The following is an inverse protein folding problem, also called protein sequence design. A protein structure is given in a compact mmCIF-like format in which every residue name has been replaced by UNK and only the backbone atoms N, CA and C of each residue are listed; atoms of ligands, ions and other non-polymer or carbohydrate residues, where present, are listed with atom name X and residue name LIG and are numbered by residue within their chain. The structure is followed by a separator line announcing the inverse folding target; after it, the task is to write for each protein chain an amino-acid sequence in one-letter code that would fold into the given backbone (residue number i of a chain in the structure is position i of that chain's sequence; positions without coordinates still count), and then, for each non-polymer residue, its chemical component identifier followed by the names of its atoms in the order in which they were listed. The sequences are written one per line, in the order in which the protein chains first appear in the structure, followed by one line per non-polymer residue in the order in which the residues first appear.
data_IF_448253827139
#
_entry.id   IF_448253827139
#
_cell.length_a   1.000
_cell.length_b   1.000
_cell.length_c   1.000
_cell.angle_alpha   90.00
_cell.angle_beta   90.00
_cell.angle_gamma   90.00
#
_symmetry.space_group_name_H-M   'P 1'
#
loop_
_entity.id
_entity.type
_entity.pdbx_description
1 polymer ?
#
# COMPACT_ATOMS: atom_id res chain seq x y z
N UNK A 1 -23.63 -8.45 -6.88
CA UNK A 1 -22.60 -9.17 -7.72
C UNK A 1 -21.31 -8.63 -7.41
N UNK A 2 -20.23 -9.04 -7.25
CA UNK A 2 -18.74 -9.22 -6.79
C UNK A 2 -18.37 -8.03 -8.36
N UNK A 3 -17.73 -6.72 -8.14
CA UNK A 3 -16.90 -5.88 -9.72
C UNK A 3 -15.95 -5.55 -8.95
N UNK A 4 -14.91 -5.95 -9.42
CA UNK A 4 -13.80 -5.31 -9.14
C UNK A 4 -12.59 -4.59 -10.38
N UNK A 5 -12.33 -3.13 -10.43
CA UNK A 5 -12.07 -2.37 -11.48
C UNK A 5 -10.90 -1.64 -10.99
N UNK A 6 -9.75 -1.88 -11.66
CA UNK A 6 -8.14 -1.08 -11.55
C UNK A 6 -8.66 0.01 -12.56
N UNK A 7 -8.18 1.40 -12.23
CA UNK A 7 -7.80 2.71 -12.53
C UNK A 7 -7.07 3.18 -13.05
N UNK A 8 -6.20 3.01 -14.24
CA UNK A 8 -4.74 3.87 -13.97
C UNK A 8 -5.05 5.56 -13.99
N UNK A 9 -3.98 6.64 -12.89
CA UNK A 9 -4.18 7.69 -13.21
C UNK A 9 -3.78 8.68 -14.45
N UNK A 10 -4.13 9.65 -14.51
CA UNK A 10 -3.70 10.48 -15.54
C UNK A 10 -2.38 10.88 -15.77
N UNK A 11 -1.49 11.41 -16.59
CA UNK A 11 -0.04 10.83 -17.07
C UNK A 11 0.68 12.26 -15.95
N UNK A 12 0.27 13.02 -16.29
CA UNK A 12 0.48 13.96 -14.67
C UNK A 12 0.84 13.42 -13.02
N UNK A 13 -0.24 12.75 -12.93
CA UNK A 13 -0.66 11.66 -11.79
C UNK A 13 0.76 10.12 -11.24
N UNK A 14 0.95 10.06 -12.28
CA UNK A 14 1.11 8.45 -12.85
C UNK A 14 2.67 8.47 -11.82
N UNK A 15 3.20 9.40 -11.76
CA UNK A 15 4.52 9.36 -11.00
C UNK A 15 4.49 9.38 -8.96
N UNK A 16 2.87 9.23 -8.81
CA UNK A 16 2.67 9.70 -6.99
C UNK A 16 1.69 8.82 -7.69
N UNK A 17 0.50 8.46 -7.18
CA UNK A 17 -0.53 7.75 -7.55
C UNK A 17 -0.10 6.52 -8.60
N UNK A 18 0.13 5.07 -8.02
CA UNK A 18 0.40 3.93 -8.89
C UNK A 18 -1.09 3.56 -9.82
N UNK A 19 -2.26 3.78 -9.22
CA UNK A 19 -3.61 3.35 -9.52
C UNK A 19 -4.80 3.91 -8.57
N UNK A 20 -6.07 3.63 -8.98
CA UNK A 20 -7.38 3.65 -8.30
C UNK A 20 -7.93 2.20 -8.50
N UNK A 21 -8.57 1.70 -7.18
CA UNK A 21 -9.36 0.67 -7.63
C UNK A 21 -10.36 0.62 -6.86
N UNK A 22 -11.84 0.23 -7.86
CA UNK A 22 -13.32 0.26 -7.02
C UNK A 22 -13.36 -1.40 -6.46
N UNK A 23 -14.12 -1.37 -5.45
CA UNK A 23 -15.17 -2.67 -5.21
C UNK A 23 -16.14 -2.63 -4.96
N UNK A 24 -16.97 -3.32 -5.87
CA UNK A 24 -18.57 -3.28 -5.49
C UNK A 24 -18.84 -4.72 -4.74
N UNK A 25 -19.39 -5.43 -3.93
CA UNK A 25 -19.79 -5.94 -3.59
C UNK A 25 -21.75 -6.12 -2.72
N UNK A 26 -22.43 -6.69 -3.34
CA UNK A 26 -23.30 -6.84 -2.95
C UNK A 26 -23.87 -8.01 -2.05
N UNK A 27 -22.96 -8.71 -1.84
CA UNK A 27 -23.12 -10.38 -0.90
C UNK A 27 -23.75 -10.15 0.05
N UNK A 28 -24.85 -10.94 0.26
CA UNK A 28 -25.64 -10.91 1.32
C UNK A 28 -25.19 -11.36 2.40
N UNK A 29 -24.27 -11.90 1.92
CA UNK A 29 -23.16 -13.05 3.17
C UNK A 29 -21.94 -12.16 3.97
N UNK A 30 -21.55 -12.07 4.69
CA UNK A 30 -20.52 -12.03 5.40
C UNK A 30 -19.39 -12.47 4.88
N UNK A 31 -18.58 -11.96 4.18
CA UNK A 31 -16.88 -12.89 3.67
C UNK A 31 -16.39 -11.56 5.07
N UNK A 32 -15.09 -12.77 5.29
CA UNK A 32 -13.60 -12.70 5.75
C UNK A 32 -12.58 -12.83 4.72
N UNK A 33 -11.87 -11.38 4.84
CA UNK A 33 -10.95 -11.39 4.08
C UNK A 33 -9.33 -10.96 5.01
N UNK A 34 -8.59 -11.72 4.44
CA UNK A 34 -7.28 -11.11 5.07
C UNK A 34 -6.11 -9.89 4.09
N UNK A 35 -6.00 -9.04 4.97
CA UNK A 35 -5.56 -8.31 4.30
C UNK A 35 -3.58 -7.76 5.08
N UNK A 36 -2.48 -7.69 4.15
CA UNK A 36 -1.64 -7.73 4.74
C UNK A 36 -0.54 -6.38 3.82
N UNK A 37 0.60 -6.23 4.59
CA UNK A 37 1.63 -4.79 4.31
C UNK A 37 1.85 -5.12 2.66
N UNK A 38 1.26 -3.68 1.06
CA UNK A 38 1.97 -3.99 0.15
C UNK A 38 2.50 -2.62 0.10
N UNK A 39 3.16 -2.13 1.19
CA UNK A 39 4.14 -1.11 0.71
C UNK A 39 3.93 -0.18 0.04
N UNK A 40 2.49 0.04 0.03
CA UNK A 40 2.43 1.47 -1.08
C UNK A 40 0.87 1.84 0.53
N UNK A 41 0.89 3.35 0.75
CA UNK A 41 0.26 3.94 1.35
C UNK A 41 -1.66 3.96 0.38
N UNK A 42 -2.16 3.87 1.32
CA UNK A 42 -3.56 4.54 0.49
C UNK A 42 -4.54 5.31 0.69
N UNK A 43 -5.31 5.53 0.46
CA UNK A 43 -6.39 6.58 0.65
C UNK A 43 -7.92 5.80 0.14
N UNK A 44 -8.43 5.43 1.30
CA UNK A 44 -9.79 4.69 1.21
C UNK A 44 -10.71 5.27 1.54
N UNK A 45 -11.83 5.31 0.73
CA UNK A 45 -13.16 5.80 1.01
C UNK A 45 -14.07 4.66 0.27
N UNK A 46 -15.11 4.46 1.55
CA UNK A 46 -16.19 3.66 2.10
C UNK A 46 -17.51 4.38 1.55
N UNK A 47 -18.22 4.12 0.32
CA UNK A 47 -20.00 4.39 -0.07
C UNK A 47 -20.58 3.86 0.37
N UNK A 48 -20.59 2.27 0.45
CA UNK A 48 -21.34 1.63 0.76
C UNK A 48 -20.69 1.33 2.81
N UNK A 49 -21.12 -0.17 3.40
CA UNK A 49 -21.09 -0.32 4.47
C UNK A 49 -19.53 -0.45 4.67
N UNK A 50 -19.16 0.18 6.12
CA UNK A 50 -17.64 0.20 6.17
C UNK A 50 -17.35 -1.48 7.10
N UNK A 51 -15.74 -1.98 6.47
CA UNK A 51 -15.43 -2.98 6.52
C UNK A 51 -15.11 -2.89 7.89
N UNK A 52 -15.12 -4.11 8.89
CA UNK A 52 -15.31 -4.38 10.39
C UNK A 52 -13.77 -4.82 10.65
N UNK A 53 -12.62 -4.56 11.19
CA UNK A 53 -11.82 -4.81 11.88
C UNK A 53 -11.81 -5.90 12.90
N UNK A 54 -11.46 -7.19 12.59
CA UNK A 54 -11.69 -8.39 13.66
C UNK A 54 -10.60 -8.22 14.76
N UNK A 55 -9.37 -7.85 13.78
CA UNK A 55 -8.47 -7.80 15.44
C UNK A 55 -8.70 -6.35 16.51
N UNK A 56 -9.02 -5.34 15.71
CA UNK A 56 -9.52 -4.36 16.83
C UNK A 56 -10.56 -3.91 17.13
N UNK A 57 -11.82 -4.64 16.57
CA UNK A 57 -13.25 -4.94 17.04
C UNK A 57 -13.83 -3.73 17.05
N UNK A 58 -13.43 -2.85 16.03
CA UNK A 58 -14.02 -2.11 15.23
C UNK A 58 -14.45 -1.80 13.85
N UNK A 59 -14.84 -0.90 13.45
CA UNK A 59 -15.58 -0.22 12.10
C UNK A 59 -14.72 0.43 11.37
N UNK A 60 -14.19 0.08 9.69
CA UNK A 60 -12.87 1.10 9.71
C UNK A 60 -13.85 2.91 9.56
N UNK A 61 -13.02 3.68 9.58
CA UNK A 61 -13.78 5.17 9.29
C UNK A 61 -14.23 5.02 7.99
N UNK A 62 -15.22 6.19 7.88
CA UNK A 62 -16.19 6.35 6.32
C UNK A 62 -14.69 6.69 5.52
N UNK A 63 -14.29 7.03 5.73
CA UNK A 63 -12.54 7.51 5.14
C UNK A 63 -11.31 7.93 5.62
N UNK A 64 -10.04 7.32 5.09
CA UNK A 64 -9.06 7.07 6.12
C UNK A 64 -7.76 6.91 5.49
N UNK A 65 -6.88 7.37 5.49
CA UNK A 65 -5.40 6.98 4.91
C UNK A 65 -4.85 5.94 6.10
N UNK A 66 -4.82 4.87 5.04
CA UNK A 66 -4.13 3.66 5.53
C UNK A 66 -2.94 3.66 5.11
N UNK A 67 -1.62 3.85 6.68
CA UNK A 67 -0.28 3.72 6.57
C UNK A 67 0.66 2.26 6.15
N UNK A 68 2.03 3.19 6.20
CA UNK A 68 2.74 1.44 5.77
C UNK A 68 2.40 0.41 7.03
N UNK A 69 1.34 -0.68 6.94
CA UNK A 69 1.22 -1.65 7.78
C UNK A 69 2.16 -2.64 8.17
N UNK A 70 2.26 -3.03 9.50
CA UNK A 70 3.56 -3.66 10.04
C UNK A 70 3.03 -5.26 9.93
N UNK A 71 1.65 -5.85 9.23
CA UNK A 71 1.12 -7.14 9.88
C UNK A 71 -0.36 -7.57 9.34
N UNK A 72 -0.81 -8.44 8.92
CA UNK A 72 -2.00 -8.67 8.75
C UNK A 72 -3.53 -8.06 9.53
N UNK A 73 -4.39 -7.85 8.56
CA UNK A 73 -5.37 -7.54 9.60
C UNK A 73 -6.40 -8.46 8.52
N UNK A 74 -7.80 -8.98 9.88
CA UNK A 74 -8.51 -9.65 8.82
C UNK A 74 -9.97 -9.34 9.14
N UNK A 75 -10.42 -9.00 7.91
CA UNK A 75 -11.80 -7.65 7.59
C UNK A 75 -13.36 -8.14 7.43
N UNK A 76 -14.25 -7.80 7.84
CA UNK A 76 -15.43 -8.70 7.38
C UNK A 76 -16.58 -7.98 6.46
N UNK A 77 -17.16 -7.94 5.67
CA UNK A 77 -18.01 -7.11 5.15
C UNK A 77 -19.07 -7.21 5.95
N UNK A 78 -19.86 -6.01 6.27
CA UNK A 78 -20.82 -5.76 7.10
C UNK A 78 -22.34 -5.47 6.15
N UNK A 79 -21.96 -5.93 4.79
CA UNK A 79 -23.50 -5.84 4.37
C UNK A 79 -22.60 -5.51 2.81
N UNK A 80 -23.67 -4.43 2.00
CA UNK A 80 -23.19 -4.18 0.29
C UNK A 80 -22.05 -3.21 0.76
N UNK A 81 -20.60 -3.60 -0.03
CA UNK A 81 -19.96 -2.94 0.38
C UNK A 81 -19.41 -2.03 -1.26
N UNK A 82 -19.00 -0.57 -1.38
CA UNK A 82 -18.86 0.33 -2.41
C UNK A 82 -18.05 0.69 -1.69
N UNK A 83 -16.46 0.69 -2.17
CA UNK A 83 -15.11 1.20 -2.06
C UNK A 83 -14.10 1.86 -3.47
N UNK A 84 -13.63 2.98 -3.33
CA UNK A 84 -12.94 3.89 -3.99
C UNK A 84 -11.71 3.69 -3.32
N UNK A 85 -10.56 2.84 -4.11
CA UNK A 85 -8.65 3.85 -2.87
C UNK A 85 -8.36 4.01 -4.06
N UNK A 86 -7.23 4.88 -3.38
CA UNK A 86 -6.16 4.96 -4.07
C UNK A 86 -4.59 4.81 -3.53
N UNK A 87 -4.05 3.90 -4.45
CA UNK A 87 -2.94 3.34 -4.33
C UNK A 87 -1.83 4.70 -4.58
N UNK A 88 -1.11 5.11 -3.73
CA UNK A 88 0.33 6.24 -3.82
C UNK A 88 1.27 5.08 -4.13
N UNK A 89 1.72 5.62 -5.33
CA UNK A 89 3.44 5.14 -5.32
C UNK A 89 4.21 5.09 -3.87
N UNK A 90 5.21 4.39 -3.27
CA UNK A 90 5.42 4.43 -1.98
C UNK A 90 6.21 5.02 -1.20
N UNK A 91 6.42 6.12 -2.47
CA UNK A 91 7.70 7.32 -1.67
C UNK A 91 6.70 8.40 -2.03
N UNK A 92 5.91 8.50 -2.18
CA UNK A 92 4.87 9.79 -2.73
C UNK A 92 3.48 10.25 -2.08
N UNK A 93 3.30 9.28 -1.56
CA UNK A 93 2.17 10.04 -0.36
C UNK A 93 2.43 11.56 0.27
N UNK A 94 3.82 11.59 1.15
CA UNK A 94 3.80 12.73 1.71
C UNK A 94 3.61 13.87 0.40
N UNK A 95 3.85 14.07 -1.23
CA UNK A 95 4.09 15.15 -2.00
C UNK A 95 2.53 15.42 -2.57
N UNK A 96 1.50 14.75 -2.39
CA UNK A 96 0.20 14.78 -2.38
C UNK A 96 -0.94 15.37 -1.15
N UNK A 97 -0.40 14.65 0.03
CA UNK A 97 -1.12 14.57 1.48
C UNK A 97 -0.53 16.10 2.43
N UNK A 98 0.75 16.05 1.64
CA UNK A 98 1.15 17.51 2.71
C UNK A 98 1.19 17.24 4.15
N UNK A 99 1.20 16.06 4.76
CA UNK A 99 0.94 15.54 6.14
C UNK A 99 2.52 14.80 6.23
N UNK A 100 3.15 14.61 7.30
CA UNK A 100 4.03 13.89 8.13
C UNK A 100 3.87 12.50 8.06
N UNK A 101 3.68 12.16 6.75
CA UNK A 101 3.38 10.67 6.57
C UNK A 101 3.71 9.34 7.79
N UNK A 102 5.25 9.53 8.50
CA UNK A 102 5.69 8.75 9.70
C UNK A 102 4.30 8.43 10.84
N UNK A 103 3.25 9.76 10.44
CA UNK A 103 2.06 9.76 11.76
C UNK A 103 1.36 8.69 11.25
N UNK A 104 1.00 7.73 10.06
CA UNK A 104 0.31 6.70 9.83
C UNK A 104 1.08 4.97 9.65
N UNK A 105 2.49 5.42 10.05
CA UNK A 105 3.26 4.07 10.73
C UNK A 105 2.37 3.28 10.93
N UNK A 106 1.44 1.90 10.46
CA UNK A 106 0.78 1.08 11.64
C UNK A 106 -0.52 1.74 12.07
N UNK A 107 -0.77 2.35 11.28
CA UNK A 107 -2.59 2.79 11.56
C UNK A 107 -3.42 3.29 10.76
N UNK A 108 -4.42 3.08 10.70
CA UNK A 108 -5.40 3.47 9.71
C UNK A 108 -5.75 5.10 10.49
N UNK A 109 -6.00 6.32 9.72
CA UNK A 109 -6.21 7.63 10.22
C UNK A 109 -7.08 7.45 9.56
N UNK A 110 -8.18 8.28 10.44
CA UNK A 110 -9.77 9.16 9.68
C UNK A 110 -9.69 9.97 9.36
N UNK A 111 -10.18 10.61 7.68
CA UNK A 111 -9.82 11.97 7.41
C UNK A 111 -10.07 12.98 8.27
N UNK A 112 -11.07 12.66 9.38
CA UNK A 112 -11.39 13.66 10.35
C UNK A 112 -10.78 13.72 11.46
N UNK A 113 -9.78 13.10 11.76
CA UNK A 113 -8.58 12.86 12.51
C UNK A 113 -7.47 14.18 12.14
N UNK A 114 -7.42 13.28 10.64
CA UNK A 114 -6.11 14.55 9.87
C UNK A 114 -6.86 16.11 10.06
N UNK A 115 -5.89 16.72 10.38
CA UNK A 115 -6.22 18.59 10.39
C UNK A 115 -6.50 19.15 9.06
N UNK A 116 -6.88 18.27 7.77
CA UNK A 116 -6.93 19.06 6.85
C UNK A 116 -8.33 18.93 6.17
N UNK A 117 -8.75 20.56 6.07
CA UNK A 117 -10.22 20.90 5.61
C UNK A 117 -10.42 20.22 4.20
N UNK A 118 -9.38 20.40 3.04
CA UNK A 118 -9.57 20.31 1.94
C UNK A 118 -9.62 18.83 1.37
N UNK A 119 -9.27 17.91 2.35
CA UNK A 119 -9.23 16.43 2.47
C UNK A 119 -10.40 16.16 2.81
N UNK A 120 -11.01 16.44 3.99
CA UNK A 120 -12.43 16.47 4.48
C UNK A 120 -13.51 16.90 3.78
N UNK A 121 -13.27 17.75 2.83
CA UNK A 121 -14.10 17.81 1.68
C UNK A 121 -14.09 17.03 0.85
N UNK A 122 -12.66 16.85 0.42
CA UNK A 122 -12.69 15.83 -0.86
C UNK A 122 -13.80 14.58 -0.23
N UNK A 123 -13.52 14.21 0.81
CA UNK A 123 -14.20 12.67 1.50
C UNK A 123 -15.76 12.79 1.18
N UNK A 124 -16.17 14.16 1.67
CA UNK A 124 -17.85 14.21 1.42
C UNK A 124 -17.98 14.48 0.16
N UNK A 125 -17.57 14.89 -0.73
CA UNK A 125 -17.65 14.78 -2.03
C UNK A 125 -17.61 13.83 -2.78
N UNK A 126 -17.07 12.73 -2.39
CA UNK A 126 -16.01 11.43 -3.40
C UNK A 126 -17.91 10.74 -2.49
N UNK A 127 -17.88 10.46 -1.42
CA UNK A 127 -19.14 9.70 -1.11
C UNK A 127 -20.54 10.10 -1.21
N UNK A 128 -20.84 11.26 -1.44
CA UNK A 128 -22.13 11.68 -1.58
C UNK A 128 -22.33 11.61 -3.18
N UNK A 129 -21.23 11.49 -4.20
CA UNK A 129 -21.41 11.16 -5.68
C UNK A 129 -21.23 10.33 -6.55
N UNK A 130 -22.69 9.52 -6.84
CA UNK A 130 -22.85 8.54 -7.32
C UNK A 130 -22.24 7.39 -7.95
N UNK A 131 -21.95 8.45 -9.29
CA UNK A 131 -21.13 8.13 -10.31
C UNK A 131 -19.45 8.06 -9.74
N UNK A 132 -18.85 6.75 -9.68
CA UNK A 132 -17.82 6.19 -9.79
C UNK A 132 -16.68 6.80 -10.69
N UNK A 133 -16.97 7.30 -11.64
CA UNK A 133 -15.89 7.83 -12.71
C UNK A 133 -15.97 9.13 -12.30
N UNK A 134 -16.90 9.60 -11.88
CA UNK A 134 -17.13 11.49 -11.33
C UNK A 134 -16.32 11.77 -9.77
N UNK A 135 -16.36 10.67 -8.95
CA UNK A 135 -15.19 10.15 -7.85
C UNK A 135 -13.66 10.41 -8.40
N UNK A 136 -13.46 9.56 -9.40
CA UNK A 136 -11.88 9.27 -10.23
C UNK A 136 -11.31 10.88 -10.01
N UNK A 137 -12.23 11.20 -11.09
CA UNK A 137 -12.18 12.88 -11.70
C UNK A 137 -11.99 14.02 -10.37
N UNK A 138 -12.81 13.94 -9.41
CA UNK A 138 -13.00 14.76 -8.43
C UNK A 138 -11.57 14.43 -7.48
N UNK A 139 -11.09 12.86 -7.08
CA UNK A 139 -9.74 13.19 -6.63
C UNK A 139 -8.46 13.12 -7.42
N UNK A 140 -8.34 12.66 -8.75
CA UNK A 140 -7.58 13.82 -9.73
C UNK A 140 -7.42 15.09 -9.46
N UNK A 141 -8.32 15.67 -10.08
CA UNK A 141 -8.20 17.34 -9.64
C UNK A 141 -7.98 17.92 -8.31
N UNK A 142 -8.42 17.42 -6.92
CA UNK A 142 -7.67 17.49 -5.93
C UNK A 142 -6.46 17.39 -5.79
N UNK A 143 -6.01 16.16 -6.51
CA UNK A 143 -4.17 16.00 -5.82
C UNK A 143 -3.79 16.66 -7.08
N UNK A 144 -4.26 17.09 -8.44
CA UNK A 144 -3.32 18.19 -9.16
C UNK A 144 -3.54 19.31 -8.65
N UNK A 145 -4.08 19.66 -8.09
CA UNK A 145 -4.15 21.32 -7.42
C UNK A 145 -2.99 21.34 -6.27
N UNK A 146 -2.95 20.04 -5.48
CA UNK A 146 -2.00 20.06 -4.67
C UNK A 146 -0.61 19.95 -5.01
N UNK A 147 -0.27 19.63 -6.02
CA UNK A 147 1.04 19.48 -6.55
C UNK A 147 1.31 20.78 -7.15
N UNK A 148 1.13 21.33 -7.29
CA UNK A 148 1.65 22.81 -7.55
C UNK A 148 2.55 23.39 -6.29
N UNK A 149 2.19 22.90 -5.24
CA UNK A 149 2.81 23.38 -3.82
C UNK A 149 4.49 22.88 -3.10
N UNK A 150 4.70 22.00 -4.11
CA UNK A 150 6.00 20.72 -3.53
C UNK A 150 7.21 20.79 -4.44
N UNK A 151 8.06 20.49 -2.85
CA UNK A 151 9.79 20.81 -3.66
C UNK A 151 9.74 19.39 -4.05
N UNK A 152 10.16 19.17 -4.96
CA UNK A 152 10.37 17.95 -5.88
C UNK A 152 12.09 17.02 -5.19
N UNK A 153 12.71 17.43 -4.68
CA UNK A 153 14.21 17.26 -4.91
C UNK A 153 14.19 16.20 -4.05
N UNK A 154 13.92 15.43 -3.08
CA UNK A 154 14.03 14.19 -2.66
C UNK A 154 13.00 13.31 -3.05
N UNK A 155 12.47 13.87 -4.27
CA UNK A 155 11.25 12.71 -4.87
C UNK A 155 12.31 11.85 -5.37
N UNK A 156 13.12 12.75 -6.61
CA UNK A 156 13.69 12.23 -7.51
C UNK A 156 14.46 11.39 -7.28
N UNK A 157 15.57 11.50 -5.97
CA UNK A 157 16.68 10.62 -5.42
C UNK A 157 15.22 9.26 -4.82
N UNK A 158 14.19 9.42 -4.03
CA UNK A 158 13.50 8.10 -3.50
C UNK A 158 12.85 7.11 -4.53
N UNK A 159 12.75 8.21 -5.80
CA UNK A 159 12.17 7.19 -7.31
C UNK A 159 13.27 6.49 -7.79
N UNK A 160 14.85 7.24 -7.51
CA UNK A 160 16.26 6.01 -7.99
C UNK A 160 15.99 4.98 -6.81
N UNK A 161 16.23 5.18 -5.90
CA UNK A 161 16.02 4.62 -4.79
C UNK A 161 15.06 3.26 -4.90
N UNK A 162 13.75 3.59 -5.45
CA UNK A 162 12.80 2.71 -5.74
C UNK A 162 13.19 1.57 -6.90
N UNK A 163 13.59 2.23 -8.13
CA UNK A 163 13.97 1.34 -8.70
C UNK A 163 15.17 0.27 -8.58
N UNK A 164 16.00 0.81 -7.71
CA UNK A 164 17.21 0.09 -7.76
C UNK A 164 16.49 -1.59 -6.02
N UNK A 165 15.72 -0.47 -5.37
CA UNK A 165 14.71 -1.53 -4.59
C UNK A 165 13.99 -2.60 -5.31
N UNK A 166 13.51 -2.47 -6.42
CA UNK A 166 13.02 -3.12 -6.94
C UNK A 166 13.57 -4.25 -8.46
N UNK A 167 14.76 -3.61 -8.74
CA UNK A 167 15.87 -3.98 -9.85
C UNK A 167 16.77 -5.29 -9.62
N UNK A 168 17.05 -4.96 -7.29
CA UNK A 168 18.12 -5.79 -7.07
C UNK A 168 17.55 -6.41 -5.70
N UNK A 169 16.76 -7.62 -5.34
CA UNK A 169 16.51 -8.31 -4.57
C UNK A 169 17.23 -8.40 -3.24
N UNK A 170 18.78 -8.38 -3.63
CA UNK A 170 19.68 -8.49 -2.60
C UNK A 170 20.65 -7.25 -2.22
N UNK A 171 20.00 -6.02 -2.59
CA UNK A 171 20.43 -4.76 -2.10
C UNK A 171 20.34 -4.13 -0.64
N UNK A 172 21.06 -3.66 0.04
CA UNK A 172 21.64 -3.16 1.09
C UNK A 172 21.60 -1.56 1.52
N UNK A 173 21.20 -1.19 2.61
CA UNK A 173 21.09 -0.24 3.01
C UNK A 173 22.53 0.62 2.82
N UNK A 174 23.30 0.34 2.51
CA UNK A 174 24.60 1.33 2.11
C UNK A 174 24.30 1.38 0.76
N UNK A 175 24.28 0.74 -0.01
CA UNK A 175 23.80 0.66 -1.32
C UNK A 175 23.05 1.79 -1.87
N UNK A 176 22.05 1.58 -1.24
CA UNK A 176 20.64 2.41 -1.30
C UNK A 176 21.17 3.93 -1.28
N UNK A 177 21.55 4.42 0.32
CA UNK A 177 21.99 5.51 0.63
C UNK A 177 22.72 6.09 -0.52
N UNK A 178 23.82 5.14 -1.34
CA UNK A 178 24.90 5.88 -2.31
C UNK A 178 23.86 6.02 -3.77
N UNK A 179 23.11 5.49 -3.64
CA UNK A 179 21.77 5.95 -5.06
C UNK A 179 21.19 6.67 -4.90
N UNK A 180 20.61 7.20 -3.76
CA UNK A 180 20.29 8.63 -2.87
C UNK A 180 21.42 9.92 -3.25
N UNK A 181 22.36 9.65 -2.91
CA UNK A 181 23.75 10.50 -3.14
C UNK A 181 23.73 11.26 -1.57
N UNK A 182 23.47 10.37 -0.64
CA UNK A 182 23.36 10.67 0.20
C UNK A 182 24.00 10.00 1.72
N UNK A 183 24.22 10.35 2.88
CA UNK A 183 25.10 9.48 3.79
C UNK A 183 23.76 8.53 4.45
N UNK A 184 24.47 7.89 5.26
CA UNK A 184 23.65 6.59 5.47
C UNK A 184 21.82 7.58 6.63
N UNK A 185 22.83 8.34 7.39
CA UNK A 185 21.91 8.95 8.46
C UNK A 185 21.19 10.18 7.64
N UNK A 186 21.21 10.86 6.55
CA UNK A 186 20.81 11.29 6.06
C UNK A 186 19.50 10.46 4.93
N UNK A 187 19.82 9.38 4.27
CA UNK A 187 19.36 8.51 3.87
C UNK A 187 18.40 8.06 4.48
N UNK A 188 18.54 7.28 6.07
CA UNK A 188 17.38 6.70 6.76
C UNK A 188 16.47 8.04 7.46
N UNK A 189 16.78 9.20 7.61
CA UNK A 189 15.96 10.61 7.79
C UNK A 189 14.89 10.89 6.50
N UNK A 190 15.48 11.02 5.40
CA UNK A 190 14.95 11.04 4.35
C UNK A 190 13.53 9.79 3.50
N UNK A 191 14.33 8.20 3.83
CA UNK A 191 13.27 7.43 3.25
C UNK A 191 12.05 7.66 4.71
N UNK A 192 12.30 7.31 5.70
CA UNK A 192 11.13 7.72 6.80
C UNK A 192 10.35 8.67 6.79
N UNK A 193 10.60 10.16 5.86
CA UNK A 193 10.15 11.06 5.52
C UNK A 193 9.32 10.93 4.53
N UNK A 194 9.74 10.39 3.84
CA UNK A 194 8.53 9.77 2.66
C UNK A 194 8.01 8.47 2.10
N UNK A 195 8.49 7.82 3.09
CA UNK A 195 8.22 5.71 3.35
C UNK A 195 6.82 5.74 4.39
N UNK A 196 7.57 6.73 5.35
CA UNK A 196 6.80 6.46 6.57
C UNK A 196 7.20 5.36 7.63
N UNK A 197 8.26 4.96 7.05
CA UNK A 197 8.81 3.34 7.88
C UNK A 197 10.58 3.29 7.32
N UNK A 198 11.03 2.92 8.12
CA UNK A 198 12.62 2.79 8.15
C UNK A 198 12.98 1.75 7.11
N UNK A 199 14.30 2.50 6.11
CA UNK A 199 14.73 1.47 4.92
C UNK A 199 14.67 0.05 5.43
N UNK A 200 14.66 -0.45 6.72
CA UNK A 200 14.92 -1.83 6.82
C UNK A 200 13.54 -2.76 6.90
N UNK A 201 12.50 -2.02 7.66
CA UNK A 201 11.21 -2.30 7.74
C UNK A 201 10.97 -2.57 6.30
N UNK A 202 11.18 -1.38 5.36
CA UNK A 202 10.20 -1.45 4.10
C UNK A 202 11.10 -2.53 3.26
N UNK A 203 12.32 -3.08 3.35
CA UNK A 203 12.44 -4.00 2.31
C UNK A 203 12.02 -5.44 2.85
N UNK A 204 11.75 -5.39 4.32
CA UNK A 204 11.09 -6.95 4.71
C UNK A 204 9.71 -6.95 4.24
N UNK A 205 8.80 -5.82 3.96
CA UNK A 205 8.00 -5.54 3.14
C UNK A 205 7.76 -6.53 1.67
N UNK A 206 9.21 -5.43 0.73
CA UNK A 206 9.04 -5.85 -0.33
C UNK A 206 9.59 -7.33 -0.54
N UNK A 207 10.30 -7.86 0.16
CA UNK A 207 10.77 -9.57 0.01
C UNK A 207 9.56 -10.34 0.06
N UNK A 208 8.60 -10.11 1.13
CA UNK A 208 7.42 -10.69 1.39
C UNK A 208 6.65 -10.50 0.08
N UNK A 209 6.55 -9.50 -0.78
CA UNK A 209 5.63 -8.84 -1.72
C UNK A 209 6.54 -9.75 -3.35
N UNK A 210 7.75 -10.05 -2.97
CA UNK A 210 8.47 -10.74 -4.07
C UNK A 210 8.26 -11.89 -3.88
N UNK A 211 8.15 -12.42 -2.91
CA UNK A 211 7.96 -14.16 -2.48
C UNK A 211 6.59 -14.51 -3.38
N UNK A 212 5.39 -13.84 -2.64
CA UNK A 212 4.15 -13.63 -3.72
C UNK A 212 4.42 -13.39 -4.99
N UNK A 213 4.61 -12.51 -5.38
CA UNK A 213 5.38 -12.77 -6.62
C UNK A 213 5.56 -13.47 -7.44
N UNK A 214 6.80 -14.58 -7.03
CA UNK A 214 7.64 -15.52 -7.67
C UNK A 214 6.43 -16.65 -7.85
N UNK A 215 5.92 -16.86 -6.29
CA UNK A 215 4.95 -18.22 -6.26
C UNK A 215 3.74 -17.84 -7.45
N UNK A 216 3.04 -16.45 -7.39
CA UNK A 216 2.08 -16.08 -8.51
C UNK A 216 2.48 -16.81 -9.70
N UNK A 217 3.83 -16.86 -9.69
CA UNK A 217 3.99 -17.21 -11.60
C UNK A 217 4.38 -19.04 -11.41
N UNK A 218 4.56 -19.32 -9.86
CA UNK A 218 4.61 -20.77 -9.87
C UNK A 218 4.87 -21.12 -8.47
N UNK A 219 3.87 -22.03 -8.03
CA UNK A 219 3.00 -22.25 -6.86
C UNK A 219 3.84 -23.02 -6.36
N UNK A 220 4.69 -24.15 -7.53
CA UNK A 220 5.52 -25.30 -7.17
C UNK A 220 6.82 -24.76 -6.77
N UNK A 221 7.28 -24.05 -6.91
CA UNK A 221 8.97 -23.41 -6.48
C UNK A 221 8.90 -23.60 -4.83
N UNK A 222 10.50 -24.47 -4.75
CA UNK A 222 11.27 -24.86 -3.48
C UNK A 222 11.44 -23.47 -2.62
N UNK A 223 11.00 -23.49 -1.65
CA UNK A 223 10.76 -22.23 -1.34
C UNK A 223 12.28 -21.96 -0.49
N UNK A 224 13.44 -22.79 -0.41
CA UNK A 224 14.74 -22.34 -0.63
C UNK A 224 15.32 -21.47 -1.75
N UNK A 225 14.68 -21.60 -2.67
CA UNK A 225 14.95 -21.01 -3.84
C UNK A 225 14.44 -19.97 -4.15
N UNK A 226 12.90 -19.59 -3.59
CA UNK A 226 12.48 -18.80 -3.34
C UNK A 226 12.74 -17.43 -2.68
N UNK A 227 13.14 -18.05 -1.04
CA UNK A 227 13.88 -17.55 0.00
C UNK A 227 15.75 -16.67 -0.52
N UNK A 228 16.28 -17.44 -1.17
CA UNK A 228 17.35 -16.83 -1.72
C UNK A 228 17.50 -15.74 -3.25
N UNK A 229 16.27 -15.96 -4.03
CA UNK A 229 15.61 -15.05 -5.08
C UNK A 229 15.36 -14.06 -4.25
N UNK A 230 14.13 -13.90 -3.22
CA UNK A 230 13.94 -12.63 -2.68
C UNK A 230 14.80 -11.78 -1.07
N UNK A 231 16.44 -12.68 -1.54
CA UNK A 231 17.08 -12.11 -0.98
C UNK A 231 16.78 -11.83 0.98
N UNK A 232 16.38 -12.90 1.43
CA UNK A 232 16.43 -14.16 2.83
C UNK A 232 17.56 -14.51 2.75
N UNK A 233 18.31 -14.68 3.51
CA UNK A 233 19.11 -14.86 4.67
C UNK A 233 19.18 -16.79 4.19
N UNK A 234 18.25 -17.42 4.80
CA UNK A 234 17.68 -18.83 4.61
C UNK A 234 16.23 -18.84 4.23
N UNK A 235 15.66 -20.12 3.84
CA UNK A 235 14.10 -20.35 4.69
C UNK A 235 13.64 -20.38 5.97
N UNK A 236 14.09 -20.58 6.47
CA UNK A 236 13.53 -20.27 8.03
C UNK A 236 13.13 -18.77 8.25
N UNK A 237 13.69 -17.96 8.24
CA UNK A 237 14.50 -16.56 7.98
C UNK A 237 12.87 -16.03 7.10
N UNK A 238 12.58 -16.55 6.42
CA UNK A 238 11.66 -16.33 5.17
C UNK A 238 10.67 -16.77 5.37
N UNK A 239 10.40 -18.16 6.40
CA UNK A 239 9.09 -18.66 6.69
C UNK A 239 8.35 -17.66 7.93
N UNK A 240 9.28 -17.02 8.68
CA UNK A 240 9.27 -16.39 9.70
C UNK A 240 8.54 -15.17 9.71
N UNK A 241 8.85 -14.60 8.34
CA UNK A 241 8.76 -13.36 8.40
C UNK A 241 7.68 -12.80 7.37
N UNK A 242 7.34 -14.31 6.61
CA UNK A 242 6.29 -14.40 5.53
C UNK A 242 4.96 -14.63 6.79
N UNK A 243 4.69 -15.25 7.85
CA UNK A 243 4.08 -15.64 8.77
C UNK A 243 3.84 -14.46 9.64
N UNK A 244 4.84 -13.43 9.67
CA UNK A 244 4.56 -12.30 10.88
C UNK A 244 3.85 -11.44 10.14
N UNK A 245 3.64 -11.22 8.58
CA UNK A 245 3.18 -10.33 7.68
C UNK A 245 1.57 -10.95 6.83
N UNK A 246 1.60 -12.29 7.23
CA UNK A 246 0.67 -12.51 6.21
C UNK A 246 -0.59 -13.60 6.73
N UNK A 247 0.08 -14.13 8.16
CA UNK A 247 -0.51 -14.86 9.22
C UNK A 247 -0.14 -16.24 8.59
N UNK A 248 0.06 -16.49 7.78
CA UNK A 248 0.49 -17.89 7.45
C UNK A 248 1.63 -18.20 6.91
N UNK A 249 2.02 -19.59 7.38
CA UNK A 249 3.44 -20.12 6.58
C UNK A 249 3.15 -19.91 5.31
N UNK A 250 4.12 -20.13 4.07
CA UNK A 250 4.30 -19.89 2.93
C UNK A 250 3.37 -21.55 2.39
N UNK A 251 3.53 -22.42 3.02
CA UNK A 251 2.77 -23.78 2.54
C UNK A 251 1.20 -23.60 2.75
N UNK A 252 0.86 -22.85 4.32
CA UNK A 252 -0.64 -22.74 4.83
C UNK A 252 -0.66 -21.73 3.31
N UNK A 253 -0.56 -21.14 3.08
CA UNK A 253 -1.42 -19.77 2.76
C UNK A 253 -1.26 -20.25 1.08
N UNK A 254 -0.64 -20.89 0.37
CA UNK A 254 -0.73 -21.80 -0.75
C UNK A 254 -2.32 -22.95 -0.94
N UNK A 255 -2.38 -23.31 0.33
CA UNK A 255 -3.40 -23.84 0.03
C UNK A 255 -4.65 -23.22 0.75
N UNK A 256 -5.05 -22.06 0.69
CA UNK A 256 -5.99 -21.18 1.23
C UNK A 256 -6.61 -20.48 0.58
N UNK A 257 -5.19 -19.80 -0.10
CA UNK A 257 -5.21 -18.65 -0.44
C UNK A 257 -4.11 -18.61 -2.23
N UNK A 258 -4.91 -18.28 -3.53
CA UNK A 258 -3.73 -17.75 -4.70
C UNK A 258 -2.71 -16.88 -4.43
N UNK A 259 -1.37 -17.14 -4.48
CA UNK A 259 -0.70 -15.69 -3.96
C UNK A 259 -0.71 -15.11 -5.17
N UNK A 260 -0.56 -13.69 -4.59
CA UNK A 260 -1.09 -13.09 -5.55
C UNK A 260 0.18 -11.27 -5.10
N UNK A 261 1.18 -10.60 -5.58
CA UNK A 261 1.60 -9.31 -5.14
C UNK A 261 1.54 -8.42 -5.66
N UNK A 262 0.46 -7.65 -4.87
CA UNK A 262 0.26 -6.00 -5.03
C UNK A 262 1.14 -5.28 -5.54
N UNK A 263 2.09 -5.67 -4.88
CA UNK A 263 3.10 -4.36 -5.53
C UNK A 263 4.14 -4.91 -6.60
N UNK A 264 3.98 -5.62 -7.04
CA UNK A 264 4.63 -6.45 -8.39
C UNK A 264 4.04 -7.10 -9.76
N UNK A 265 2.24 -7.43 -8.96
CA UNK A 265 1.72 -7.81 -10.64
C UNK A 265 1.27 -6.92 -11.39
N UNK A 266 1.26 -5.81 -10.49
CA UNK A 266 0.49 -4.24 -11.22
C UNK A 266 1.68 -3.74 -11.71
N UNK A 267 2.99 -3.79 -12.52
CA UNK A 267 4.27 -3.11 -12.69
C UNK A 267 4.21 -3.31 -14.18
#
# INVERSE_FOLDING_TARGET
MQSFQIIKPVPVLSPYIRHYWILQDDAAVSVSERTFPIGCMQLVFHKGKQLFLQNDSKLQPQSFICGQSIGFSDVLSTGRIEMITVVFQPYAAKALLHIPVHLFHGKDVAMDEVEDVELSDLAKQVTDTSDNIVCIRLIEQFFLRRLYAFSEYNLKRMSAVFQEINLQPQINIPQLSEAACLSSKQFGRVFADYVGTTPKEYLRIVRMQRALFLLQQDATLPFVQVAYECGYSDQSHMIKEFKLFSGYTPAEYLSVCAPYSDYFSEL
#
